data_IF_232865072231
#
_entry.id   IF_232865072231
#
_cell.length_a   1.000
_cell.length_b   1.000
_cell.length_c   1.000
_cell.angle_alpha   90.00
_cell.angle_beta   90.00
_cell.angle_gamma   90.00
#
_symmetry.space_group_name_H-M   'P 1'
#
loop_
_entity.id
_entity.type
_entity.pdbx_description
1 polymer ?
#
# COMPACT_ATOMS: atom_id res chain seq x y z
N UNK A 1 -46.28 -17.90 44.71
CA UNK A 1 -46.98 -17.13 43.69
C UNK A 1 -46.22 -15.61 43.74
N UNK A 2 -45.49 -15.59 42.33
CA UNK A 2 -44.45 -14.38 42.56
C UNK A 2 -44.80 -13.64 41.06
N UNK A 3 -45.74 -12.40 40.81
CA UNK A 3 -45.22 -10.90 40.76
C UNK A 3 -45.12 -11.22 38.98
N UNK A 4 -45.64 -10.04 38.88
CA UNK A 4 -45.69 -9.72 37.18
C UNK A 4 -44.28 -8.60 37.00
N UNK A 5 -43.57 -8.54 36.00
CA UNK A 5 -42.88 -7.62 35.49
C UNK A 5 -43.00 -7.13 33.83
N UNK A 6 -43.13 -5.95 33.32
CA UNK A 6 -43.53 -5.75 32.43
C UNK A 6 -42.46 -4.65 31.35
N UNK A 7 -42.29 -4.50 30.24
CA UNK A 7 -42.05 -3.65 29.31
C UNK A 7 -40.72 -3.32 29.76
N UNK A 8 -39.66 -3.96 29.16
CA UNK A 8 -38.82 -2.75 28.95
C UNK A 8 -37.88 -3.00 27.28
N UNK A 9 -37.57 -3.06 26.11
CA UNK A 9 -36.84 -3.48 25.31
C UNK A 9 -37.26 -2.35 23.74
N UNK A 10 -38.31 -1.30 23.92
CA UNK A 10 -38.71 -0.75 22.62
C UNK A 10 -37.95 0.61 22.61
N UNK A 11 -37.63 1.36 23.85
CA UNK A 11 -36.85 2.90 23.94
C UNK A 11 -35.50 3.24 23.04
N UNK A 12 -34.48 2.07 22.86
CA UNK A 12 -33.44 2.22 22.27
C UNK A 12 -33.31 2.65 21.09
N UNK A 13 -34.07 2.57 20.15
CA UNK A 13 -33.86 2.81 18.28
C UNK A 13 -34.65 4.38 17.86
N UNK A 14 -35.38 5.25 18.84
CA UNK A 14 -35.75 5.92 18.27
C UNK A 14 -35.08 7.86 18.62
N UNK A 15 -33.93 7.28 19.57
CA UNK A 15 -33.22 8.56 19.96
C UNK A 15 -32.02 9.13 18.89
N UNK A 16 -32.06 8.25 17.93
CA UNK A 16 -30.72 8.52 17.11
C UNK A 16 -31.02 9.23 16.27
N UNK A 17 -32.38 9.48 15.58
CA UNK A 17 -32.93 9.87 14.06
C UNK A 17 -33.24 11.44 13.93
N UNK A 18 -33.15 12.47 15.46
CA UNK A 18 -33.91 13.54 15.09
C UNK A 18 -33.08 14.81 15.47
N UNK A 19 -31.50 14.49 14.66
CA UNK A 19 -30.68 16.13 14.72
C UNK A 19 -30.00 15.99 13.19
N UNK A 20 -31.12 16.35 12.03
CA UNK A 20 -30.48 16.91 10.88
C UNK A 20 -32.03 18.05 10.57
N UNK A 21 -31.72 18.96 11.13
CA UNK A 21 -31.99 20.46 10.28
C UNK A 21 -31.88 21.39 11.11
N UNK A 22 -30.63 22.24 10.59
CA UNK A 22 -30.26 23.55 10.63
C UNK A 22 -29.15 24.21 10.64
N UNK A 23 -29.01 24.57 9.23
CA UNK A 23 -27.32 25.51 9.28
C UNK A 23 -27.65 26.69 9.61
N UNK A 24 -26.19 26.99 10.52
CA UNK A 24 -25.68 28.26 10.47
C UNK A 24 -24.26 27.87 10.27
N UNK A 25 -23.45 29.01 9.66
CA UNK A 25 -21.97 29.01 9.82
C UNK A 25 -21.05 29.02 11.00
N UNK A 26 -20.07 28.11 10.68
CA UNK A 26 -18.54 28.72 11.81
C UNK A 26 -17.54 28.01 11.23
N UNK A 27 -16.56 29.11 10.30
CA UNK A 27 -15.42 28.73 10.00
C UNK A 27 -14.57 28.14 10.79
N UNK A 28 -14.26 26.51 10.62
CA UNK A 28 -13.52 25.70 11.70
C UNK A 28 -12.46 26.08 11.94
N UNK A 29 -11.52 26.74 13.05
CA UNK A 29 -10.14 27.26 13.73
C UNK A 29 -9.47 25.65 13.73
N UNK A 30 -8.36 25.61 12.83
CA UNK A 30 -7.23 24.97 13.23
C UNK A 30 -7.47 23.51 13.56
N UNK A 31 -7.16 22.58 12.41
CA UNK A 31 -6.95 20.78 12.94
C UNK A 31 -6.00 20.53 13.53
N UNK A 32 -5.26 21.14 14.06
CA UNK A 32 -3.62 21.16 14.53
C UNK A 32 -3.58 20.61 16.52
N UNK A 33 -4.37 20.64 17.08
CA UNK A 33 -4.63 20.39 18.41
C UNK A 33 -4.62 19.38 19.32
N UNK A 34 -5.03 18.38 18.77
CA UNK A 34 -4.97 16.98 18.79
C UNK A 34 -3.79 15.86 19.45
N UNK A 35 -2.56 16.44 18.27
CA UNK A 35 -1.30 15.41 18.11
C UNK A 35 -0.23 16.14 19.51
N UNK A 36 0.49 14.81 20.22
CA UNK A 36 1.32 14.83 20.90
C UNK A 36 2.26 15.38 20.19
N UNK A 37 3.06 16.82 21.51
CA UNK A 37 4.03 17.28 20.47
C UNK A 37 5.20 16.41 20.53
N UNK A 38 5.55 16.09 19.35
CA UNK A 38 6.56 15.00 18.97
C UNK A 38 8.04 16.46 19.01
N UNK A 39 9.22 14.99 18.95
CA UNK A 39 10.26 16.41 18.00
C UNK A 39 10.23 16.94 16.69
N UNK A 40 9.97 17.96 16.43
CA UNK A 40 10.00 18.14 15.37
C UNK A 40 11.54 18.01 14.24
N UNK A 41 12.28 17.61 15.01
CA UNK A 41 13.34 17.08 14.01
C UNK A 41 13.19 15.38 13.94
N UNK A 42 12.66 14.91 14.72
CA UNK A 42 12.33 13.40 14.27
C UNK A 42 11.00 12.84 13.53
N UNK A 43 11.06 12.55 12.20
CA UNK A 43 10.70 11.63 11.06
C UNK A 43 10.42 10.40 11.69
N UNK A 44 9.00 9.61 11.73
CA UNK A 44 9.03 7.97 11.41
C UNK A 44 9.30 7.87 10.04
N UNK A 45 9.13 6.69 9.60
CA UNK A 45 8.72 5.94 8.06
C UNK A 45 8.51 5.10 8.93
N UNK A 46 6.89 4.43 8.07
CA UNK A 46 6.59 2.73 8.26
C UNK A 46 6.76 2.23 6.94
N UNK A 47 7.78 1.12 6.72
CA UNK A 47 7.69 0.36 5.53
C UNK A 47 6.35 -0.90 5.38
N UNK A 48 5.61 -0.82 4.58
CA UNK A 48 4.33 -1.82 4.37
C UNK A 48 4.67 -2.77 2.86
N UNK A 49 5.20 -3.84 3.39
CA UNK A 49 5.45 -4.37 2.33
C UNK A 49 4.21 -5.26 1.74
N UNK A 50 4.23 -5.54 0.33
CA UNK A 50 3.26 -6.21 -0.44
C UNK A 50 2.88 -8.01 0.00
N UNK A 51 1.80 -8.40 -0.53
CA UNK A 51 1.62 -9.76 -0.36
C UNK A 51 2.54 -10.30 -0.54
N UNK A 52 3.04 -11.58 0.23
CA UNK A 52 4.16 -12.44 0.14
C UNK A 52 4.74 -12.97 1.34
N UNK A 53 5.49 -13.84 1.64
CA UNK A 53 6.22 -14.61 2.83
C UNK A 53 7.32 -14.13 3.10
N UNK A 54 7.66 -12.85 3.51
CA UNK A 54 8.60 -11.57 3.76
C UNK A 54 8.60 -12.33 5.43
N UNK A 55 9.87 -12.35 5.79
CA UNK A 55 10.10 -12.65 7.78
C UNK A 55 10.01 -11.09 8.36
N UNK A 56 9.80 -11.19 9.53
CA UNK A 56 10.20 -9.61 9.95
C UNK A 56 11.44 -9.23 10.00
N UNK A 57 11.99 -8.23 9.84
CA UNK A 57 12.74 -7.39 9.66
C UNK A 57 13.39 -7.15 8.64
N UNK A 58 13.08 -8.11 7.28
CA UNK A 58 13.36 -7.80 5.85
C UNK A 58 12.81 -7.29 5.65
N UNK A 59 11.80 -6.53 5.17
CA UNK A 59 11.36 -5.26 4.51
C UNK A 59 12.11 -3.90 4.82
N UNK A 60 12.22 -4.26 6.23
CA UNK A 60 13.02 -2.87 6.84
C UNK A 60 14.09 -3.08 6.61
N UNK A 61 15.00 -4.16 6.63
CA UNK A 61 16.38 -3.94 6.17
C UNK A 61 16.95 -3.72 4.56
N UNK A 62 16.05 -4.47 3.89
CA UNK A 62 16.11 -4.34 2.42
C UNK A 62 15.65 -3.16 1.51
N UNK A 63 14.57 -1.95 2.51
CA UNK A 63 14.20 -0.80 1.64
C UNK A 63 15.09 0.37 2.70
N UNK A 64 15.71 0.37 3.85
CA UNK A 64 16.02 0.87 4.77
C UNK A 64 17.81 1.10 3.97
N UNK A 65 18.42 -0.03 3.34
CA UNK A 65 19.62 -0.19 3.01
C UNK A 65 20.19 0.81 1.46
N UNK A 66 19.19 0.83 0.49
CA UNK A 66 19.66 2.04 -0.27
C UNK A 66 19.52 3.59 -0.13
N UNK A 67 18.34 3.79 0.90
CA UNK A 67 18.26 5.09 1.35
C UNK A 67 19.73 5.23 2.42
N UNK A 68 20.40 4.40 3.06
CA UNK A 68 20.90 4.92 4.31
C UNK A 68 22.60 5.06 3.08
N UNK A 69 22.75 4.38 1.88
CA UNK A 69 23.43 4.81 1.09
C UNK A 69 23.55 5.93 0.43
N UNK A 70 22.36 6.09 -0.24
CA UNK A 70 22.18 7.36 -0.60
C UNK A 70 22.40 8.59 0.56
N UNK A 71 22.56 8.26 1.65
CA UNK A 71 22.15 9.27 2.54
C UNK A 71 24.17 9.57 2.97
N UNK A 72 24.85 8.57 2.73
CA UNK A 72 26.34 8.12 2.78
C UNK A 72 27.10 8.66 1.85
N UNK A 73 26.19 8.42 0.66
CA UNK A 73 27.05 9.11 -1.00
C UNK A 73 26.66 10.76 -0.85
N UNK A 74 25.57 11.57 -0.56
CA UNK A 74 25.34 12.79 -0.11
C UNK A 74 26.38 13.41 1.00
N UNK A 75 26.15 12.62 2.27
CA UNK A 75 27.74 12.82 3.18
C UNK A 75 28.81 13.24 2.99
N UNK A 76 29.74 11.95 1.98
CA UNK A 76 30.31 11.98 1.33
C UNK A 76 30.68 13.19 0.26
N UNK A 77 29.74 13.46 -0.94
CA UNK A 77 29.64 14.61 -1.62
C UNK A 77 29.79 15.79 -1.50
N UNK A 78 29.12 16.14 -0.28
CA UNK A 78 29.48 17.81 0.36
C UNK A 78 29.73 17.72 1.84
N UNK A 79 31.61 17.30 1.62
CA UNK A 79 32.38 16.79 2.81
C UNK A 79 32.27 16.95 4.40
N UNK A 80 30.86 16.64 4.36
CA UNK A 80 30.45 16.04 5.61
C UNK A 80 31.59 15.11 6.19
N UNK A 81 31.69 15.30 7.79
CA UNK A 81 32.72 13.72 7.88
C UNK A 81 32.06 12.64 7.70
N UNK A 82 33.25 11.48 6.71
CA UNK A 82 32.49 10.19 6.28
C UNK A 82 32.26 9.49 7.96
N UNK A 83 30.79 9.82 8.06
CA UNK A 83 30.72 9.03 9.45
C UNK A 83 29.49 8.34 9.13
N UNK A 84 29.10 7.13 9.62
CA UNK A 84 27.88 5.89 9.59
C UNK A 84 26.72 7.02 9.70
N UNK A 85 25.86 6.98 8.91
CA UNK A 85 24.71 7.91 9.43
C UNK A 85 23.97 7.04 10.26
N UNK A 86 23.72 5.90 10.28
CA UNK A 86 23.20 4.70 11.69
C UNK A 86 23.53 4.98 12.78
N UNK A 87 22.44 5.48 13.64
CA UNK A 87 22.93 5.49 15.28
C UNK A 87 22.74 4.54 15.66
N UNK A 88 21.51 3.93 15.85
CA UNK A 88 20.80 3.07 16.49
C UNK A 88 20.25 1.85 15.54
N UNK A 89 20.11 0.61 16.21
CA UNK A 89 19.48 -0.66 14.97
C UNK A 89 19.04 -1.61 16.09
N UNK A 90 17.49 -1.79 16.31
CA UNK A 90 16.93 -2.64 16.78
C UNK A 90 16.22 -3.25 15.85
N UNK A 91 16.79 -4.77 15.20
CA UNK A 91 15.81 -5.24 14.49
C UNK A 91 15.34 -6.69 15.09
N UNK A 92 14.18 -6.69 15.16
CA UNK A 92 13.44 -8.07 16.16
C UNK A 92 12.97 -8.67 14.46
N UNK A 93 13.81 -10.04 14.30
CA UNK A 93 13.10 -11.28 12.80
C UNK A 93 12.10 -12.41 13.91
N UNK A 94 11.59 -12.20 14.65
CA UNK A 94 10.53 -13.01 15.98
C UNK A 94 8.95 -12.22 15.67
N UNK A 95 9.37 -11.29 16.43
CA UNK A 95 7.74 -10.19 16.87
C UNK A 95 8.53 -8.58 17.51
N UNK A 96 7.59 -7.95 17.13
CA UNK A 96 7.66 -6.72 18.00
C UNK A 96 8.20 -5.29 16.88
N UNK A 97 8.28 -4.25 17.15
CA UNK A 97 8.55 -3.13 16.23
C UNK A 97 9.92 -2.80 16.42
N UNK A 98 10.78 -4.02 15.19
CA UNK A 98 12.33 -3.24 14.66
C UNK A 98 12.06 -1.40 14.10
N UNK A 99 13.36 -1.25 14.77
CA UNK A 99 13.35 0.17 14.43
C UNK A 99 14.97 0.32 13.93
N UNK A 100 15.34 1.38 12.91
CA UNK A 100 16.73 2.14 12.48
C UNK A 100 16.52 2.93 12.53
N UNK A 101 17.50 3.98 13.69
CA UNK A 101 17.66 5.30 13.45
C UNK A 101 18.98 6.03 12.72
N UNK A 102 18.08 7.01 11.97
CA UNK A 102 19.58 7.35 10.82
C UNK A 102 19.26 8.86 11.17
N UNK A 103 20.51 9.05 11.48
CA UNK A 103 21.12 10.87 11.37
C UNK A 103 20.61 11.87 9.70
N UNK A 104 20.11 12.18 10.02
CA UNK A 104 19.88 12.91 8.89
C UNK A 104 20.49 14.28 8.79
N UNK A 105 21.95 14.84 7.84
CA UNK A 105 22.15 16.46 7.62
C UNK A 105 21.05 17.61 7.75
N UNK A 106 21.49 18.89 8.92
CA UNK A 106 20.51 19.67 8.81
C UNK A 106 20.30 20.61 7.80
N UNK A 107 19.17 20.75 7.34
CA UNK A 107 18.70 21.47 6.26
C UNK A 107 19.59 22.70 5.62
N UNK A 108 19.82 23.15 4.98
CA UNK A 108 20.41 24.70 4.37
C UNK A 108 19.72 25.91 5.25
N UNK A 109 20.45 26.69 6.33
CA UNK A 109 19.27 27.47 6.60
C UNK A 109 19.60 26.54 8.15
N UNK A 110 18.63 25.74 8.85
CA UNK A 110 19.36 25.63 9.77
C UNK A 110 20.78 24.61 10.39
N UNK A 111 20.91 24.45 11.82
CA UNK A 111 21.94 24.25 12.56
C UNK A 111 21.75 22.57 13.15
N UNK A 112 20.35 22.32 13.23
CA UNK A 112 20.02 20.95 14.00
C UNK A 112 20.04 19.97 13.15
N UNK A 113 20.87 18.84 13.26
CA UNK A 113 20.22 17.79 13.12
C UNK A 113 18.81 17.08 13.34
N UNK A 114 18.91 16.44 11.84
CA UNK A 114 17.49 15.74 12.00
C UNK A 114 17.85 14.34 12.25
N UNK A 115 16.04 13.41 12.50
CA UNK A 115 16.63 11.95 13.18
C UNK A 115 15.29 11.24 12.42
N UNK A 116 15.87 10.35 11.49
CA UNK A 116 14.75 9.91 10.91
C UNK A 116 14.57 7.89 11.52
N UNK A 117 13.90 8.20 11.95
CA UNK A 117 13.10 6.35 12.98
C UNK A 117 12.71 6.11 11.59
N UNK A 118 13.24 4.29 11.12
CA UNK A 118 12.49 3.80 9.92
C UNK A 118 12.06 2.34 11.34
N UNK A 119 10.98 1.89 10.74
CA UNK A 119 10.45 1.20 11.30
C UNK A 119 9.17 -0.01 9.93
N UNK A 120 8.54 -1.47 10.16
CA UNK A 120 7.99 -2.29 9.40
C UNK A 120 6.84 -2.72 9.84
N UNK A 121 5.94 -2.04 8.85
CA UNK A 121 4.40 -3.05 9.18
C UNK A 121 4.52 -4.38 8.95
N UNK A 122 4.48 -5.55 9.91
CA UNK A 122 5.25 -6.64 8.76
C UNK A 122 3.90 -7.35 9.32
N UNK A 123 2.85 -8.14 8.32
CA UNK A 123 1.68 -8.67 8.21
C UNK A 123 2.06 -10.39 7.61
N UNK A 124 2.57 -10.72 6.74
CA UNK A 124 2.95 -11.55 5.80
C UNK A 124 2.22 -13.02 6.43
N UNK A 125 2.94 -13.41 7.43
CA UNK A 125 2.31 -14.14 8.48
C UNK A 125 1.23 -14.23 9.63
N UNK A 126 0.69 -13.35 9.45
CA UNK A 126 -0.48 -12.42 10.29
C UNK A 126 -2.19 -13.28 9.24
N UNK A 127 -1.53 -13.94 8.74
CA UNK A 127 -3.17 -14.79 7.74
C UNK A 127 -3.37 -15.69 7.42
N UNK A 128 -4.19 -16.79 8.22
CA UNK A 128 -4.73 -17.63 7.62
C UNK A 128 -5.21 -18.04 6.05
N UNK A 129 -4.50 -18.78 5.18
CA UNK A 129 -4.94 -18.95 3.95
C UNK A 129 -6.38 -19.27 3.85
N UNK A 130 -7.10 -19.08 2.61
CA UNK A 130 -8.10 -19.19 2.75
C UNK A 130 -8.66 -20.97 1.81
N UNK A 131 -9.82 -21.70 2.01
CA UNK A 131 -9.65 -22.84 1.70
C UNK A 131 -9.77 -22.86 0.28
N UNK A 132 -9.43 -24.14 -0.60
CA UNK A 132 -9.45 -24.08 -2.05
C UNK A 132 -11.09 -24.22 -2.31
N UNK A 133 -12.13 -24.64 -1.72
CA UNK A 133 -12.89 -24.37 -2.35
C UNK A 133 -13.44 -23.12 -2.25
N UNK A 134 -13.00 -22.18 -1.32
CA UNK A 134 -13.30 -20.82 -0.91
C UNK A 134 -12.43 -20.06 -2.59
N UNK A 135 -11.20 -20.17 -2.95
CA UNK A 135 -10.32 -19.51 -3.89
C UNK A 135 -11.28 -20.13 -5.11
N UNK A 136 -11.76 -21.16 -5.58
CA UNK A 136 -12.59 -21.46 -6.89
C UNK A 136 -13.71 -21.52 -6.55
N UNK A 137 -14.80 -20.88 -5.69
CA UNK A 137 -15.67 -19.91 -5.93
C UNK A 137 -15.39 -18.67 -6.21
N UNK A 138 -14.12 -17.93 -5.79
CA UNK A 138 -14.12 -16.49 -5.93
C UNK A 138 -13.25 -16.40 -7.36
N UNK A 139 -12.83 -17.40 -7.66
CA UNK A 139 -11.91 -16.75 -8.69
C UNK A 139 -12.81 -18.06 -9.89
N UNK A 140 -13.79 -18.37 -9.67
CA UNK A 140 -13.88 -19.01 -10.98
C UNK A 140 -14.98 -18.52 -12.05
N UNK A 141 -15.61 -18.78 -12.93
CA UNK A 141 -16.16 -18.23 -13.92
C UNK A 141 -17.08 -17.02 -14.04
N UNK A 142 -17.85 -16.69 -12.80
CA UNK A 142 -18.52 -15.31 -12.77
C UNK A 142 -18.02 -14.35 -11.82
N UNK A 143 -16.25 -14.65 -11.36
CA UNK A 143 -15.62 -14.34 -9.68
C UNK A 143 -14.49 -13.26 -10.75
N UNK A 144 -13.91 -13.53 -9.91
CA UNK A 144 -12.71 -12.46 -9.75
C UNK A 144 -11.23 -12.41 -10.70
N UNK A 145 -11.80 -13.63 -11.37
CA UNK A 145 -10.75 -13.61 -12.91
C UNK A 145 -11.16 -12.87 -13.54
N UNK A 146 -12.07 -13.09 -13.76
CA UNK A 146 -12.91 -12.22 -15.38
C UNK A 146 -12.45 -10.55 -15.28
N UNK A 147 -12.46 -10.13 -14.04
CA UNK A 147 -12.35 -8.64 -13.30
C UNK A 147 -11.01 -8.58 -13.28
N UNK A 148 -9.96 -9.04 -13.21
CA UNK A 148 -8.53 -9.06 -13.29
C UNK A 148 -8.73 -8.89 -14.59
N UNK A 149 -8.42 -9.63 -15.47
CA UNK A 149 -8.60 -8.93 -16.56
C UNK A 149 -9.03 -7.83 -17.59
N UNK A 150 -10.21 -7.69 -17.13
CA UNK A 150 -11.02 -6.38 -17.30
C UNK A 150 -10.29 -5.59 -17.12
N UNK A 151 -9.66 -5.39 -15.41
CA UNK A 151 -9.00 -4.18 -14.40
C UNK A 151 -7.24 -3.58 -16.01
N UNK A 152 -7.12 -4.89 -16.34
CA UNK A 152 -5.48 -5.08 -16.92
C UNK A 152 -5.73 -4.57 -18.15
N UNK A 153 -6.56 -5.25 -18.96
CA UNK A 153 -7.19 -4.75 -20.12
C UNK A 153 -7.65 -3.45 -20.74
N UNK A 154 -8.60 -2.69 -19.54
CA UNK A 154 -9.26 -1.54 -19.61
C UNK A 154 -8.05 -0.40 -19.64
N UNK A 155 -6.94 -0.57 -18.99
CA UNK A 155 -6.06 0.62 -19.04
C UNK A 155 -5.44 0.91 -19.90
N UNK A 156 -5.15 2.24 -20.29
CA UNK A 156 -5.10 3.21 -21.42
C UNK A 156 -3.49 3.25 -21.47
N UNK A 157 -2.95 2.70 -20.20
CA UNK A 157 -1.56 3.16 -20.50
C UNK A 157 -0.77 2.11 -21.43
N UNK A 158 -1.40 0.69 -21.63
CA UNK A 158 -0.84 -0.41 -23.04
C UNK A 158 -1.00 0.54 -24.28
N UNK A 159 -1.56 1.39 -24.72
CA UNK A 159 -2.55 1.76 -25.37
C UNK A 159 -1.47 3.33 -26.17
N UNK A 160 -0.55 3.58 -26.65
CA UNK A 160 -0.02 4.69 -27.07
C UNK A 160 -1.08 4.97 -27.85
N UNK A 161 -0.84 6.34 -28.06
CA UNK A 161 -1.53 6.82 -28.78
C UNK A 161 -3.24 7.30 -28.97
N UNK A 162 -3.46 8.06 -29.31
CA UNK A 162 -5.11 8.26 -29.44
C UNK A 162 -5.08 8.60 -30.75
N UNK A 163 -6.16 7.51 -31.82
CA UNK A 163 -7.02 7.79 -32.38
C UNK A 163 -7.84 6.66 -32.96
N UNK A 164 -9.06 6.94 -33.35
CA UNK A 164 -10.42 6.25 -33.74
C UNK A 164 -11.18 5.28 -32.97
N UNK A 165 -12.59 5.82 -33.40
CA UNK A 165 -13.76 5.07 -32.31
C UNK A 165 -13.90 3.72 -33.14
N UNK A 166 -14.93 2.93 -32.16
CA UNK A 166 -15.42 1.78 -32.81
C UNK A 166 -15.02 0.36 -33.07
N UNK A 167 -13.80 0.39 -34.28
CA UNK A 167 -13.04 -0.75 -34.57
C UNK A 167 -12.19 -1.15 -33.30
N UNK A 168 -11.28 -0.09 -32.64
CA UNK A 168 -10.66 -0.62 -31.56
C UNK A 168 -11.12 -0.88 -30.23
N UNK A 169 -12.66 -0.15 -30.04
CA UNK A 169 -13.73 -1.03 -28.87
C UNK A 169 -13.85 -2.26 -29.58
N UNK A 170 -14.03 -2.88 -30.48
CA UNK A 170 -15.04 -4.04 -31.06
C UNK A 170 -13.47 -5.07 -30.99
N UNK A 171 -12.20 -4.62 -31.62
CA UNK A 171 -10.85 -5.54 -31.44
C UNK A 171 -11.05 -5.76 -29.90
N UNK A 172 -10.73 -4.57 -29.01
CA UNK A 172 -10.86 -4.96 -27.29
C UNK A 172 -11.85 -5.95 -26.81
N UNK A 173 -13.10 -5.66 -27.57
CA UNK A 173 -14.04 -6.18 -27.11
C UNK A 173 -13.91 -7.79 -27.52
N UNK A 174 -13.39 -7.79 -28.77
CA UNK A 174 -12.95 -9.50 -29.47
C UNK A 174 -12.01 -10.27 -28.28
N UNK A 175 -11.10 -9.29 -28.10
CA UNK A 175 -9.68 -10.06 -27.30
C UNK A 175 -9.85 -10.12 -26.10
N UNK A 176 -11.21 -9.57 -25.50
CA UNK A 176 -11.73 -9.64 -24.09
C UNK A 176 -12.39 -11.02 -23.83
N UNK A 177 -13.21 -10.95 -24.92
CA UNK A 177 -14.31 -12.44 -25.10
C UNK A 177 -13.61 -13.53 -25.46
N UNK A 178 -12.31 -13.55 -26.16
CA UNK A 178 -11.00 -14.52 -25.98
C UNK A 178 -10.65 -14.37 -24.80
N UNK A 179 -9.98 -13.80 -23.90
CA UNK A 179 -8.56 -13.61 -23.05
C UNK A 179 -9.69 -14.46 -21.81
N UNK A 180 -10.88 -13.45 -21.70
CA UNK A 180 -11.42 -14.03 -20.11
C UNK A 180 -11.35 -15.38 -20.12
N UNK A 181 -12.19 -16.27 -21.35
CA UNK A 181 -12.17 -17.76 -21.05
C UNK A 181 -10.73 -18.41 -21.03
N UNK A 182 -10.17 -18.06 -21.89
CA UNK A 182 -8.66 -18.23 -21.83
C UNK A 182 -8.21 -18.60 -20.94
N UNK A 183 -7.95 -17.24 -19.82
CA UNK A 183 -7.37 -16.76 -18.56
C UNK A 183 -8.13 -17.79 -17.82
N UNK A 184 -9.66 -17.78 -17.49
CA UNK A 184 -10.31 -18.14 -16.78
C UNK A 184 -10.11 -20.17 -16.72
N UNK A 185 -10.23 -20.41 -18.02
CA UNK A 185 -9.87 -21.99 -18.67
C UNK A 185 -8.27 -22.38 -18.17
N UNK A 186 -7.31 -21.49 -18.15
CA UNK A 186 -6.23 -21.50 -17.99
C UNK A 186 -5.86 -21.58 -15.93
N UNK A 187 -6.81 -20.63 -15.58
CA UNK A 187 -6.68 -20.47 -14.14
C UNK A 187 -7.08 -22.02 -13.51
N UNK A 188 -8.40 -22.35 -14.02
CA UNK A 188 -9.13 -23.53 -13.62
C UNK A 188 -7.96 -24.78 -13.88
N UNK A 189 -7.27 -24.88 -15.16
CA UNK A 189 -6.50 -25.86 -15.15
C UNK A 189 -5.32 -26.12 -14.20
N UNK A 190 -4.42 -24.39 -14.63
CA UNK A 190 -3.71 -24.22 -13.16
C UNK A 190 -4.33 -24.71 -11.45
N UNK A 191 -5.26 -24.41 -10.94
CA UNK A 191 -5.81 -24.46 -10.37
C UNK A 191 -6.57 -26.08 -9.85
N UNK A 192 -6.34 -26.55 -11.00
CA UNK A 192 -6.84 -28.29 -10.86
C UNK A 192 -5.72 -29.04 -11.24
N UNK A 193 -4.44 -28.64 -11.53
CA UNK A 193 -3.01 -28.96 -11.62
C UNK A 193 -2.35 -28.64 -10.17
N UNK A 194 -2.78 -27.48 -9.39
CA UNK A 194 -2.25 -27.25 -8.55
C UNK A 194 -2.88 -28.45 -7.21
N UNK A 195 -4.35 -28.72 -7.42
CA UNK A 195 -4.76 -29.41 -6.51
C UNK A 195 -4.37 -30.61 -6.71
N UNK A 196 -4.52 -30.96 -8.16
CA UNK A 196 -3.93 -32.86 -8.26
C UNK A 196 -1.99 -32.94 -7.22
N UNK A 197 -1.93 -31.64 -7.36
CA UNK A 197 -0.48 -31.94 -7.25
C UNK A 197 -0.22 -31.97 -5.84
N UNK A 198 -0.88 -30.98 -5.14
CA UNK A 198 -0.78 -31.17 -3.53
C UNK A 198 -1.22 -32.39 -2.97
N UNK A 199 -2.17 -32.99 -3.87
CA UNK A 199 -3.01 -34.40 -3.50
C UNK A 199 -1.78 -34.91 -3.30
N UNK A 200 -1.12 -35.58 -4.48
CA UNK A 200 0.17 -36.00 -5.05
C UNK A 200 1.16 -35.91 -4.26
N UNK A 201 1.41 -35.10 -3.65
CA UNK A 201 2.59 -34.59 -2.94
C UNK A 201 2.29 -34.76 -1.18
N UNK A 202 1.09 -34.87 -0.66
CA UNK A 202 0.28 -35.15 0.29
C UNK A 202 0.93 -36.91 0.79
N UNK A 203 0.85 -37.82 -0.50
CA UNK A 203 1.22 -38.77 -0.50
C UNK A 203 2.85 -39.53 -0.80
N UNK A 204 3.46 -38.37 -1.57
CA UNK A 204 5.23 -38.51 -1.73
C UNK A 204 5.66 -37.67 -0.89
N UNK A 205 6.71 -37.95 0.28
CA UNK A 205 7.53 -37.27 0.78
C UNK A 205 8.93 -37.02 -0.14
N UNK A 206 8.72 -36.22 -1.19
CA UNK A 206 10.20 -36.16 -1.68
C UNK A 206 10.25 -34.68 -1.86
N UNK A 207 11.42 -34.68 -0.97
CA UNK A 207 12.07 -32.62 -0.36
C UNK A 207 11.99 -32.04 -1.80
N UNK A 208 12.59 -32.92 -2.87
CA UNK A 208 13.18 -32.44 -4.58
C UNK A 208 11.63 -31.50 -4.94
N UNK A 209 11.22 -32.35 -4.78
CA UNK A 209 9.41 -31.64 -5.73
C UNK A 209 8.67 -30.24 -5.08
N UNK A 210 9.09 -30.31 -3.85
CA UNK A 210 8.20 -28.86 -2.87
C UNK A 210 9.51 -28.10 -3.03
N UNK A 211 10.71 -28.34 -3.69
CA UNK A 211 11.54 -27.00 -3.70
C UNK A 211 11.56 -26.76 -5.13
N UNK A 212 11.08 -26.82 -5.99
CA UNK A 212 10.98 -26.92 -7.21
C UNK A 212 10.88 -25.60 -7.27
N UNK A 213 11.48 -24.27 -7.92
CA UNK A 213 11.54 -22.73 -8.08
C UNK A 213 10.09 -22.37 -8.76
N UNK A 214 9.76 -23.22 -9.58
CA UNK A 214 8.61 -22.64 -10.55
C UNK A 214 7.42 -23.08 -10.03
N UNK A 215 7.14 -24.53 -8.61
CA UNK A 215 6.37 -24.52 -7.79
C UNK A 215 6.57 -23.03 -6.95
N UNK A 216 7.31 -22.96 -6.32
CA UNK A 216 7.47 -21.98 -5.27
C UNK A 216 6.82 -20.58 -6.10
N UNK A 217 6.88 -20.08 -6.87
CA UNK A 217 6.41 -19.22 -7.94
C UNK A 217 4.98 -19.04 -8.34
N UNK A 218 4.52 -20.45 -8.32
CA UNK A 218 3.08 -20.43 -8.60
C UNK A 218 2.34 -20.51 -7.26
N UNK A 219 2.97 -20.98 -6.02
CA UNK A 219 2.23 -21.27 -4.92
C UNK A 219 1.99 -19.48 -4.42
N UNK A 220 3.47 -18.80 -4.77
CA UNK A 220 2.78 -17.47 -4.08
C UNK A 220 2.28 -16.68 -4.62
N UNK A 221 2.40 -16.62 -6.49
CA UNK A 221 1.52 -16.02 -7.04
C UNK A 221 -0.53 -16.04 -7.11
N UNK A 222 -0.76 -17.46 -7.25
CA UNK A 222 -2.07 -17.87 -7.08
C UNK A 222 -2.77 -17.89 -5.68
N UNK A 223 -2.70 -18.90 -4.97
CA UNK A 223 -2.61 -19.01 -3.47
C UNK A 223 -2.49 -17.82 -2.42
N UNK A 224 -0.93 -17.41 -2.31
CA UNK A 224 -0.37 -16.52 -1.72
C UNK A 224 -1.12 -15.15 -2.12
N UNK A 225 -0.88 -14.54 -3.48
CA UNK A 225 -1.28 -13.21 -3.72
C UNK A 225 -2.72 -12.81 -3.74
N UNK A 226 -3.78 -13.80 -4.43
CA UNK A 226 -5.18 -13.35 -4.63
C UNK A 226 -5.93 -14.10 -3.05
N UNK A 227 -5.29 -14.97 -2.25
CA UNK A 227 -5.60 -15.31 -1.51
C UNK A 227 -5.53 -14.39 -0.13
N UNK A 228 -4.66 -14.09 -0.05
CA UNK A 228 -4.54 -12.73 0.79
C UNK A 228 -5.25 -11.60 0.55
N UNK A 229 -5.57 -11.12 -0.92
CA UNK A 229 -6.43 -10.15 -1.48
C UNK A 229 -7.71 -10.25 -0.89
N UNK A 230 -8.31 -11.39 -1.04
CA UNK A 230 -9.25 -12.12 -0.77
C UNK A 230 -9.58 -11.86 1.01
N UNK A 231 -8.52 -12.25 1.58
CA UNK A 231 -8.53 -12.04 2.99
C UNK A 231 -8.54 -10.75 3.50
N UNK A 232 -7.63 -9.90 2.53
CA UNK A 232 -7.71 -8.08 3.32
C UNK A 232 -9.63 -7.38 2.62
N UNK A 233 -9.91 -7.82 1.97
CA UNK A 233 -11.24 -7.00 1.43
C UNK A 233 -12.34 -8.22 2.09
N UNK A 234 -12.68 -9.73 2.11
CA UNK A 234 -13.21 -10.44 2.23
C UNK A 234 -13.40 -10.86 3.72
N UNK A 235 -12.18 -10.83 4.62
CA UNK A 235 -12.42 -11.71 6.16
C UNK A 235 -12.14 -10.11 7.18
N UNK A 236 -13.54 -10.22 7.75
CA UNK A 236 -12.90 -9.15 8.56
C UNK A 236 -11.92 -9.06 10.03
N UNK A 237 -11.44 -10.33 10.12
CA UNK A 237 -11.48 -10.54 11.36
C UNK A 237 -9.95 -10.71 11.40
N UNK A 238 -9.19 -11.27 10.01
CA UNK A 238 -7.90 -11.11 9.93
C UNK A 238 -7.36 -9.89 9.34
N UNK A 239 -8.55 -8.79 8.41
CA UNK A 239 -8.35 -7.96 8.12
C UNK A 239 -7.90 -6.92 8.58
N UNK A 240 -8.88 -6.97 10.04
CA UNK A 240 -8.78 -6.08 11.18
C UNK A 240 -7.12 -6.24 11.92
N UNK A 241 -6.73 -7.90 12.21
CA UNK A 241 -5.57 -8.12 12.16
C UNK A 241 -4.32 -7.43 11.59
N UNK A 242 -4.48 -7.60 10.53
CA UNK A 242 -4.07 -7.09 9.43
C UNK A 242 -3.07 -5.78 9.54
N UNK A 243 -4.33 -5.12 9.77
CA UNK A 243 -4.63 -3.27 9.47
C UNK A 243 -3.91 -3.00 11.30
N UNK A 244 -4.34 -3.56 11.59
CA UNK A 244 -3.46 -3.46 13.39
C UNK A 244 -1.94 -3.43 14.06
N UNK A 245 -1.70 -4.21 12.73
CA UNK A 245 0.02 -4.05 12.25
C UNK A 245 0.43 -2.37 12.28
N UNK A 246 0.11 -2.32 11.27
CA UNK A 246 0.15 -0.62 10.63
C UNK A 246 -0.14 0.07 11.78
N UNK A 247 -1.25 0.16 12.38
CA UNK A 247 -1.57 0.94 13.56
C UNK A 247 -0.51 0.58 14.93
N UNK A 248 -0.16 -0.41 15.05
CA UNK A 248 0.89 -0.11 15.97
C UNK A 248 2.51 0.35 16.08
N UNK A 249 2.70 -0.03 14.28
CA UNK A 249 4.32 0.60 14.37
C UNK A 249 3.64 2.20 13.81
N UNK A 250 2.35 2.81 13.91
CA UNK A 250 2.23 4.29 13.38
C UNK A 250 2.29 4.86 15.01
N UNK A 251 2.01 4.11 16.01
CA UNK A 251 1.67 4.47 17.67
C UNK A 251 3.02 4.31 18.12
N UNK A 252 3.66 3.33 17.71
CA UNK A 252 5.49 3.20 18.05
C UNK A 252 6.18 3.63 17.40
N UNK A 253 6.29 4.94 16.34
CA UNK A 253 7.13 5.80 16.09
C UNK A 253 6.14 7.23 16.60
N UNK A 254 5.15 7.19 17.54
CA UNK A 254 4.71 8.27 17.85
C UNK A 254 5.33 8.49 19.58
N UNK A 255 5.31 7.34 20.07
CA UNK A 255 6.07 7.39 21.35
C UNK A 255 7.25 7.18 21.28
N UNK A 256 8.34 6.55 20.10
CA UNK A 256 9.74 7.14 19.90
C UNK A 256 9.78 8.73 19.97
N UNK A 257 8.84 9.45 19.83
CA UNK A 257 8.65 10.77 19.73
C UNK A 257 8.64 11.84 18.31
N UNK A 258 8.46 10.69 17.26
CA UNK A 258 7.82 11.29 15.78
C UNK A 258 7.27 11.77 15.81
N UNK A 259 7.43 13.70 15.15
CA UNK A 259 6.52 14.71 14.83
C UNK A 259 6.19 14.53 13.51
N UNK A 260 6.34 14.22 12.75
CA UNK A 260 6.01 13.58 11.63
C UNK A 260 6.08 11.81 11.11
N UNK A 261 4.76 11.42 10.49
CA UNK A 261 5.31 10.33 10.18
C UNK A 261 4.96 10.05 8.98
N UNK A 262 6.04 9.39 7.99
CA UNK A 262 5.76 9.05 6.53
C UNK A 262 5.06 7.25 6.55
N UNK A 263 4.01 6.66 5.66
CA UNK A 263 4.06 5.36 5.30
C UNK A 263 4.59 5.39 3.98
N UNK A 264 5.45 4.63 3.62
CA UNK A 264 6.32 3.64 2.16
C UNK A 264 5.32 2.22 2.36
N UNK A 265 4.48 2.29 1.23
CA UNK A 265 3.45 0.90 0.82
C UNK A 265 3.49 0.44 -0.60
N UNK A 266 3.91 -0.53 -0.33
CA UNK A 266 4.17 -1.70 -1.69
C UNK A 266 3.16 -2.55 -2.46
N UNK A 267 2.76 -2.36 -3.28
CA UNK A 267 1.65 -3.55 -3.66
C UNK A 267 0.60 -4.03 -2.96
N UNK A 268 0.06 -5.41 -2.31
CA UNK A 268 -0.69 -4.98 -1.04
C UNK A 268 -0.92 -4.32 0.12
N UNK A 269 0.37 -4.23 0.67
CA UNK A 269 0.42 -3.25 1.44
C UNK A 269 -0.19 -1.79 1.47
N UNK A 270 -0.18 -1.16 0.13
CA UNK A 270 -0.89 0.12 -0.44
C UNK A 270 -3.00 -0.40 0.40
N UNK A 271 -3.01 -1.51 0.18
CA UNK A 271 -4.60 -1.63 0.31
C UNK A 271 -4.66 -1.95 1.61
N UNK A 272 -3.79 -2.36 2.75
CA UNK A 272 -3.58 -2.48 4.14
C UNK A 272 -3.58 -0.71 4.60
N UNK A 273 -2.33 -0.06 3.96
CA UNK A 273 -2.23 1.16 4.23
C UNK A 273 -4.04 1.82 4.38
N UNK A 274 -4.33 1.63 3.16
CA UNK A 274 -5.97 2.84 2.66
C UNK A 274 -6.80 2.06 3.65
N UNK A 275 -6.60 0.94 3.73
CA UNK A 275 -7.75 0.55 4.75
C UNK A 275 -7.67 0.84 6.14
N UNK A 276 -6.46 1.05 6.62
CA UNK A 276 -6.11 1.29 8.04
C UNK A 276 -6.22 2.80 8.68
N UNK A 277 -5.86 3.57 7.25
CA UNK A 277 -5.88 4.60 7.14
C UNK A 277 -7.38 5.60 7.33
N UNK A 278 -8.09 4.81 5.98
CA UNK A 278 -9.86 5.51 6.42
C UNK A 278 -10.86 4.92 7.35
N UNK A 279 -9.76 4.12 8.01
CA UNK A 279 -10.47 3.25 9.34
C UNK A 279 -11.55 4.07 10.29
N UNK A 280 -12.46 4.01 10.60
CA UNK A 280 -12.70 4.90 11.89
C UNK A 280 -12.24 4.33 13.24
N UNK A 281 -12.32 3.31 13.40
CA UNK A 281 -11.86 2.61 14.28
C UNK A 281 -10.05 3.40 14.88
N UNK A 282 -9.42 4.19 13.83
CA UNK A 282 -8.01 4.44 14.15
C UNK A 282 -8.01 5.42 13.60
N UNK A 283 -9.19 6.91 13.39
CA UNK A 283 -9.22 7.96 13.24
C UNK A 283 -8.63 8.95 13.92
N UNK A 284 -8.57 8.50 15.37
CA UNK A 284 -8.17 9.74 16.37
C UNK A 284 -6.89 9.41 16.66
N UNK A 285 -6.17 8.50 16.37
CA UNK A 285 -4.87 8.22 16.95
C UNK A 285 -4.11 7.33 15.80
N UNK A 286 -4.16 7.33 14.56
CA UNK A 286 -3.51 6.74 13.39
C UNK A 286 -3.61 7.81 12.73
N UNK A 287 -2.49 8.85 12.97
CA UNK A 287 -2.49 10.09 11.71
C UNK A 287 -0.86 10.15 11.31
N UNK A 288 -0.95 10.07 10.00
CA UNK A 288 0.03 10.60 9.03
C UNK A 288 0.25 11.51 8.30
N UNK A 289 1.38 11.79 8.21
CA UNK A 289 1.50 13.05 7.31
C UNK A 289 1.75 12.75 5.61
N UNK A 290 2.32 11.99 5.61
CA UNK A 290 2.84 11.19 4.05
C UNK A 290 2.47 9.99 3.81
N UNK A 291 1.62 9.50 3.11
CA UNK A 291 1.63 8.34 2.39
C UNK A 291 2.27 8.23 0.53
N UNK A 292 3.46 7.36 1.07
CA UNK A 292 3.71 6.92 -0.23
C UNK A 292 3.45 5.73 -0.82
N UNK A 293 3.11 5.54 -1.87
CA UNK A 293 2.72 4.08 -2.72
C UNK A 293 3.27 3.91 -3.63
N UNK A 294 3.61 2.53 -3.76
CA UNK A 294 4.34 2.11 -5.48
C UNK A 294 4.10 0.55 -5.71
N UNK A 295 4.29 0.50 -6.87
CA UNK A 295 3.19 -0.51 -7.79
C UNK A 295 2.08 -1.17 -6.83
N UNK A 296 1.26 -0.16 -6.67
CA UNK A 296 0.22 -0.21 -5.93
C UNK A 296 -0.63 -1.56 -6.82
N UNK A 297 -1.37 -1.83 -5.74
CA UNK A 297 -2.61 -2.56 -5.94
C UNK A 297 -4.06 -2.46 -5.37
N UNK A 298 -3.84 -0.81 -5.17
CA UNK A 298 -5.32 -1.02 -4.78
C UNK A 298 -6.45 -0.64 -6.32
N UNK A 299 -5.95 0.30 -7.56
CA UNK A 299 -6.86 -0.51 -8.41
C UNK A 299 -7.62 -1.63 -9.15
N UNK A 300 -6.65 -2.77 -9.09
CA UNK A 300 -7.23 -3.74 -8.75
C UNK A 300 -8.04 -4.23 -7.79
N UNK A 301 -7.71 -4.06 -6.96
CA UNK A 301 -8.33 -4.27 -5.42
C UNK A 301 -10.21 -3.74 -5.64
N UNK A 302 -10.01 -2.41 -6.02
CA UNK A 302 -11.16 -1.71 -6.93
C UNK A 302 -12.01 -2.61 -7.35
N UNK A 303 -11.49 -2.77 -8.86
CA UNK A 303 -11.93 -3.86 -9.47
C UNK A 303 -12.60 -5.33 -9.29
N UNK A 304 -11.44 -5.62 -8.22
CA UNK A 304 -12.21 -7.00 -7.41
C UNK A 304 -13.45 -6.79 -6.67
N UNK A 305 -13.71 -5.49 -6.12
CA UNK A 305 -14.29 -5.43 -4.97
C UNK A 305 -15.80 -4.51 -6.07
N UNK A 306 -16.59 -4.71 -6.29
CA UNK A 306 -17.93 -3.83 -7.29
C UNK A 306 -18.81 -3.93 -6.14
N UNK A 307 -19.14 -2.57 -6.29
CA UNK A 307 -20.03 -1.99 -5.47
C UNK A 307 -21.21 -3.22 -5.31
N UNK A 308 -21.50 -3.59 -3.90
CA UNK A 308 -22.49 -4.22 -4.15
C UNK A 308 -23.87 -3.18 -4.09
N UNK A 309 -25.05 -3.73 -5.03
CA UNK A 309 -25.97 -2.88 -4.63
C UNK A 309 -27.07 -3.05 -3.84
N UNK A 310 -26.43 -4.18 -3.19
CA UNK A 310 -27.94 -4.29 -1.68
C UNK A 310 -27.63 -4.30 -0.63
N UNK A 311 -26.13 -3.60 -0.20
CA UNK A 311 -25.35 -3.86 1.30
C UNK A 311 -24.15 -3.14 1.16
N UNK A 312 -24.49 -1.49 0.89
CA UNK A 312 -23.44 -0.66 1.05
C UNK A 312 -22.40 -0.47 2.08
N UNK A 313 -22.08 -1.96 2.48
CA UNK A 313 -21.60 -1.87 4.37
C UNK A 313 -20.08 -2.88 3.95
N UNK A 314 -19.88 -3.09 3.08
CA UNK A 314 -18.43 -3.78 3.08
C UNK A 314 -17.21 -3.57 3.24
N UNK A 315 -16.59 -4.27 4.25
CA UNK A 315 -15.11 -4.18 4.40
C UNK A 315 -14.50 -3.06 3.14
N UNK A 316 -14.63 -3.90 1.96
CA UNK A 316 -14.04 -3.22 0.35
C UNK A 316 -14.73 -1.94 0.12
N UNK A 317 -15.69 -1.81 0.60
CA UNK A 317 -15.97 -0.62 0.06
C UNK A 317 -15.65 1.19 0.90
N UNK A 318 -14.73 0.30 1.75
CA UNK A 318 -13.75 1.63 2.70
C UNK A 318 -12.08 1.86 1.63
N UNK A 319 -12.07 1.18 0.61
CA UNK A 319 -11.01 1.30 -0.20
C UNK A 319 -11.81 2.59 -1.52
N UNK A 320 -13.20 2.95 -1.19
CA UNK A 320 -13.54 4.12 -1.76
C UNK A 320 -13.62 5.34 -0.81
N UNK A 321 -13.49 5.39 0.15
CA UNK A 321 -13.68 6.48 1.00
C UNK A 321 -12.58 7.31 1.04
N UNK A 322 -12.84 8.47 0.82
CA UNK A 322 -12.21 9.46 0.60
C UNK A 322 -11.23 9.88 1.76
N UNK A 323 -9.71 9.52 1.62
CA UNK A 323 -8.46 9.15 2.57
C UNK A 323 -8.23 10.69 2.82
N UNK A 324 -8.30 11.63 2.04
CA UNK A 324 -7.62 13.26 2.03
C UNK A 324 -8.81 14.06 2.95
N UNK A 325 -10.07 13.28 2.95
CA UNK A 325 -11.19 13.79 4.32
C UNK A 325 -10.87 12.90 5.59
N UNK A 326 -10.21 12.12 5.69
CA UNK A 326 -9.97 10.88 7.04
C UNK A 326 -8.76 11.36 7.38
N UNK A 327 -7.79 11.71 6.43
CA UNK A 327 -6.69 12.09 6.92
C UNK A 327 -6.02 13.72 6.66
N UNK A 328 -7.02 14.58 7.54
CA UNK A 328 -6.08 16.10 7.41
C UNK A 328 -4.91 16.39 6.97
N UNK A 329 -4.49 16.88 6.35
CA UNK A 329 -3.22 17.43 6.23
C UNK A 329 -2.43 16.59 5.69
N UNK A 330 -2.64 15.15 5.36
CA UNK A 330 -1.93 13.97 4.68
C UNK A 330 -1.83 14.14 3.09
N UNK A 331 -0.65 14.07 2.41
CA UNK A 331 -0.24 14.28 1.44
C UNK A 331 0.04 12.56 0.97
N UNK A 332 -0.41 12.45 -0.84
CA UNK A 332 -0.24 11.15 -0.49
C UNK A 332 0.78 10.93 -2.47
N UNK A 333 1.78 10.72 -2.07
CA UNK A 333 2.64 10.64 -3.30
C UNK A 333 2.49 8.98 -3.73
N UNK A 334 2.36 8.86 -5.26
CA UNK A 334 2.11 7.37 -5.81
C UNK A 334 3.48 7.31 -6.53
N UNK A 335 4.00 6.34 -7.05
CA UNK A 335 4.93 5.75 -7.70
C UNK A 335 4.72 4.60 -8.70
N UNK A 336 3.88 4.51 -9.68
CA UNK A 336 4.01 3.50 -10.58
C UNK A 336 4.65 2.95 -12.04
N UNK A 337 5.46 1.67 -11.88
CA UNK A 337 6.29 1.62 -13.40
C UNK A 337 5.50 1.36 -14.58
N UNK A 338 6.03 1.67 -15.43
CA UNK A 338 5.21 1.79 -16.98
C UNK A 338 4.58 0.26 -17.48
N UNK A 339 5.32 -1.02 -17.09
CA UNK A 339 5.03 -2.02 -17.12
C UNK A 339 4.24 -2.83 -15.72
N UNK A 340 4.97 -2.61 -14.47
CA UNK A 340 3.92 -3.10 -13.69
C UNK A 340 2.73 -3.71 -13.59
N UNK A 341 2.20 -5.01 -13.69
CA UNK A 341 0.99 -5.49 -13.86
C UNK A 341 -0.08 -4.81 -12.96
N UNK A 342 0.34 -4.80 -11.49
CA UNK A 342 -0.28 -4.54 -10.40
C UNK A 342 -1.21 -3.13 -10.27
N UNK A 343 -0.58 -1.81 -10.58
CA UNK A 343 -1.10 -0.51 -10.96
C UNK A 343 -2.46 -0.53 -11.40
N UNK A 344 -1.94 -1.94 -12.92
CA UNK A 344 -2.82 -1.28 -14.26
C UNK A 344 -2.38 -0.12 -14.21
N UNK A 345 -1.29 0.93 -14.12
CA UNK A 345 -1.32 2.46 -14.84
C UNK A 345 -1.54 3.02 -13.61
N UNK A 346 -2.25 4.59 -14.19
CA UNK A 346 -1.95 5.36 -13.01
C UNK A 346 -2.93 5.40 -11.96
N UNK A 347 -3.09 5.70 -10.28
CA UNK A 347 -3.94 5.81 -9.75
C UNK A 347 -5.34 6.31 -10.24
N UNK A 348 -6.68 5.74 -9.93
CA UNK A 348 -7.67 5.88 -10.38
C UNK A 348 -8.60 6.71 -9.22
N UNK A 349 -7.83 8.10 -8.55
CA UNK A 349 -8.88 8.42 -7.82
C UNK A 349 -10.18 9.14 -8.03
N UNK A 350 -10.59 8.71 -9.29
CA UNK A 350 -12.30 8.91 -9.72
C UNK A 350 -13.07 7.89 -9.05
N UNK A 351 -12.72 7.02 -8.59
CA UNK A 351 -13.72 5.74 -7.51
C UNK A 351 -13.57 6.02 -6.19
N UNK A 352 -12.65 7.30 -6.04
CA UNK A 352 -13.15 7.99 -4.75
C UNK A 352 -14.59 8.06 -4.29
N UNK A 353 -15.52 8.00 -3.37
CA UNK A 353 -16.58 8.62 -3.01
C UNK A 353 -16.29 9.49 -1.89
N UNK A 354 -16.41 10.75 -2.40
CA UNK A 354 -16.16 12.39 -1.87
C UNK A 354 -15.83 13.55 -2.73
N UNK A 355 -15.12 14.28 -2.16
CA UNK A 355 -14.67 15.35 -2.92
C UNK A 355 -13.28 15.04 -2.40
N UNK A 356 -12.20 14.18 -3.05
CA UNK A 356 -10.68 14.42 -2.83
C UNK A 356 -10.40 15.06 -2.72
N UNK A 357 -9.24 16.03 -2.81
CA UNK A 357 -8.62 16.87 -2.33
C UNK A 357 -7.19 16.77 -3.34
N UNK A 358 -7.57 16.72 -4.89
CA UNK A 358 -6.77 16.15 -5.96
C UNK A 358 -5.40 16.90 -5.46
N UNK A 359 -5.16 18.20 -4.74
CA UNK A 359 -4.15 18.98 -4.86
C UNK A 359 -2.86 18.49 -3.95
N UNK A 360 -3.51 17.05 -3.18
CA UNK A 360 -2.84 16.26 -2.14
C UNK A 360 -2.60 15.08 -2.82
N UNK A 361 -3.00 14.75 -3.81
CA UNK A 361 -2.93 13.62 -4.67
C UNK A 361 -1.95 13.83 -5.39
N UNK A 362 -0.82 13.11 -6.03
CA UNK A 362 0.26 12.95 -7.11
C UNK A 362 0.90 11.50 -7.73
N UNK A 363 0.45 10.97 -8.31
CA UNK A 363 0.81 9.86 -9.45
C UNK A 363 1.75 10.28 -10.21
N UNK A 364 3.06 9.53 -10.43
CA UNK A 364 4.39 9.52 -10.88
C UNK A 364 4.75 8.24 -12.06
N UNK A 365 4.97 8.43 -12.87
CA UNK A 365 5.52 7.44 -13.61
C UNK A 365 6.72 7.30 -12.92
N UNK A 366 7.23 5.40 -12.98
CA UNK A 366 8.56 5.27 -12.85
C UNK A 366 9.19 4.60 -14.41
N UNK A 367 10.26 4.84 -14.68
CA UNK A 367 11.13 3.76 -15.97
C UNK A 367 11.90 2.73 -15.33
N UNK A 368 11.41 1.99 -14.67
CA UNK A 368 12.31 0.79 -14.17
C UNK A 368 13.01 -0.46 -15.11
N UNK A 369 12.67 -1.20 -15.44
CA UNK A 369 12.82 -2.48 -16.29
C UNK A 369 12.57 -3.07 -17.52
N UNK A 370 11.10 -2.16 -17.48
CA UNK A 370 10.59 -2.14 -18.55
C UNK A 370 10.07 -3.87 -19.04
N UNK A 371 9.76 -4.49 -17.65
CA UNK A 371 9.04 -6.01 -18.01
C UNK A 371 8.31 -6.10 -16.71
N UNK A 372 6.76 -6.41 -17.40
CA UNK A 372 6.24 -7.45 -16.46
C UNK A 372 6.20 -8.06 -15.50
N UNK A 373 7.18 -9.17 -15.32
CA UNK A 373 7.67 -9.67 -14.17
C UNK A 373 8.75 -8.62 -13.05
N UNK A 374 9.59 -8.26 -13.37
CA UNK A 374 10.33 -7.45 -12.74
C UNK A 374 10.52 -6.11 -12.35
N UNK A 375 9.67 -5.47 -13.04
CA UNK A 375 9.36 -4.15 -12.70
C UNK A 375 8.24 -3.77 -11.13
N UNK A 376 7.87 -4.95 -11.11
CA UNK A 376 7.29 -5.00 -9.81
C UNK A 376 7.39 -5.35 -8.23
N UNK A 377 8.93 -6.04 -8.41
CA UNK A 377 9.59 -5.93 -7.13
C UNK A 377 10.85 -5.47 -6.98
N UNK A 378 11.03 -4.60 -7.82
CA UNK A 378 12.56 -4.36 -8.38
C UNK A 378 12.73 -2.37 -8.32
N UNK A 379 11.63 -2.12 -7.69
CA UNK A 379 11.67 -0.38 -7.51
C UNK A 379 12.87 0.31 -6.48
N UNK A 380 12.94 -0.81 -5.84
CA UNK A 380 14.09 -0.50 -4.42
C UNK A 380 15.80 -0.99 -5.55
N UNK A 381 15.54 -1.22 -6.09
CA UNK A 381 16.58 -1.10 -7.44
C UNK A 381 17.33 -0.26 -8.10
N UNK A 382 16.22 1.17 -8.32
CA UNK A 382 16.29 2.12 -9.35
C UNK A 382 16.20 3.43 -8.85
N UNK A 383 17.51 3.68 -8.34
CA UNK A 383 18.14 4.72 -7.51
C UNK A 383 17.64 5.87 -8.31
N UNK A 384 17.55 6.08 -9.33
CA UNK A 384 17.18 7.43 -10.03
C UNK A 384 15.87 7.93 -10.05
N UNK A 385 15.18 6.87 -10.79
CA UNK A 385 13.57 7.26 -10.91
C UNK A 385 13.02 6.58 -9.94
N UNK A 386 13.11 5.62 -8.91
CA UNK A 386 12.64 5.58 -7.29
C UNK A 386 13.03 5.64 -6.15
N UNK A 387 14.22 5.68 -5.76
CA UNK A 387 14.88 5.46 -4.70
C UNK A 387 15.22 7.33 -4.04
N UNK A 388 15.60 7.90 -5.18
CA UNK A 388 16.21 9.53 -4.71
C UNK A 388 15.00 10.05 -4.29
N UNK A 389 13.44 9.78 -5.46
CA UNK A 389 12.40 10.65 -5.29
C UNK A 389 11.73 10.17 -4.28
N UNK A 390 11.81 8.56 -3.57
CA UNK A 390 11.45 8.37 -2.22
C UNK A 390 12.00 9.04 -0.97
N UNK A 391 12.91 9.08 -1.14
CA UNK A 391 14.13 9.71 0.10
C UNK A 391 14.02 10.90 0.04
N UNK A 392 13.60 12.08 -1.13
CA UNK A 392 13.16 13.52 -1.01
C UNK A 392 12.23 14.10 -0.64
N UNK A 393 11.01 12.50 -0.98
CA UNK A 393 9.33 12.89 -0.28
C UNK A 393 9.64 12.65 1.43
N UNK A 394 10.42 11.10 1.49
CA UNK A 394 10.75 11.18 3.35
C UNK A 394 11.04 12.65 3.62
N UNK A 395 12.03 13.38 3.02
CA UNK A 395 12.76 14.09 3.48
C UNK A 395 12.32 15.21 4.22
N UNK A 396 10.78 15.61 3.41
CA UNK A 396 9.82 16.74 3.56
C UNK A 396 8.32 15.96 3.33
N UNK A 397 8.44 15.33 4.95
CA UNK A 397 6.68 15.21 5.35
C UNK A 397 5.71 15.95 5.10
N UNK A 398 5.51 17.16 5.36
CA UNK A 398 4.52 17.96 5.23
C UNK A 398 4.40 18.36 3.37
N UNK A 399 5.25 18.37 2.56
CA UNK A 399 5.71 19.26 1.20
C UNK A 399 5.63 18.05 0.24
N UNK A 400 6.47 18.47 -0.79
CA UNK A 400 6.47 17.59 -1.61
C UNK A 400 8.29 17.34 -1.93
N UNK A 401 8.67 16.13 -2.60
CA UNK A 401 10.02 15.87 -2.85
C UNK A 401 10.84 16.80 -3.79
N UNK A 402 10.24 17.82 -3.98
CA UNK A 402 10.68 18.91 -5.14
C UNK A 402 11.37 19.72 -4.31
N UNK A 403 10.57 19.69 -2.83
CA UNK A 403 11.39 20.63 -1.84
C UNK A 403 12.65 20.17 -0.90
N UNK A 404 12.94 19.33 -1.25
CA UNK A 404 13.79 17.99 -0.47
C UNK A 404 14.85 18.82 -0.97
N UNK A 405 16.37 19.05 0.20
CA UNK A 405 17.11 19.31 0.23
C UNK A 405 18.61 18.18 -0.80
N UNK A 406 17.93 17.23 -1.00
CA UNK A 406 18.77 16.35 -1.64
C UNK A 406 18.94 15.99 -2.91
N UNK A 407 19.60 16.27 -3.95
CA UNK A 407 20.11 16.12 -4.91
C UNK A 407 18.96 16.57 -5.86
N UNK A 408 18.94 18.16 -5.39
CA UNK A 408 18.29 18.62 -6.31
C UNK A 408 18.08 18.84 -7.85
N UNK A 409 17.00 19.04 -8.54
CA UNK A 409 16.73 18.40 -10.12
C UNK A 409 18.12 19.43 -10.25
N UNK A 410 18.28 20.45 -10.01
CA UNK A 410 19.35 21.38 -10.62
C UNK A 410 20.95 20.66 -10.53
N UNK A 411 21.70 19.58 -9.89
CA UNK A 411 22.32 19.28 -9.54
C UNK A 411 22.50 17.66 -10.03
N UNK A 412 21.72 17.23 -10.87
CA UNK A 412 21.62 16.45 -11.54
C UNK A 412 22.17 16.36 -13.17
N UNK A 413 21.68 17.87 -13.60
CA UNK A 413 22.13 18.50 -14.87
C UNK A 413 23.37 18.76 -15.10
N UNK A 414 24.15 19.16 -13.65
CA UNK A 414 25.33 19.38 -14.02
C UNK A 414 26.56 18.07 -13.87
N UNK A 415 26.00 16.96 -13.32
CA UNK A 415 26.89 15.62 -13.64
C UNK A 415 26.60 14.95 -15.09
N UNK A 416 25.88 15.35 -16.32
CA UNK A 416 25.67 14.96 -17.62
C UNK A 416 26.64 15.45 -18.35
N UNK A 417 27.10 17.20 -17.66
CA UNK A 417 27.58 17.59 -18.50
C UNK A 417 29.03 17.14 -18.73
N UNK A 418 29.38 16.66 -17.25
CA UNK A 418 31.24 16.34 -17.24
C UNK A 418 31.76 14.86 -17.18
N UNK A 419 30.18 13.80 -17.75
CA UNK A 419 31.20 12.81 -18.57
C UNK A 419 30.41 12.60 -19.97
#
# INVERSE_FOLDING_TARGET
MVATKTSAHVSFIEHAARRVDRGESTAMPGADSTRPAGDPDKTGVVFVHGIGSQVPGETLLQWSEPLIDLLQNWRVQHVLSPSDPVVRAEVNFADGMGAIEVRVPPRPGSHKERTWVLTEAWWASRVAPPSLSTMTSWLGPGGAAGRIVDGILANPASSGGATSDLITSGLIFAARAALVPFVSVLMAIVLTIYALFRGVSSLIPIQSIRESAILKSFDTFLTGWFGDVRVILYDPAQSANIRAGLARAIRGLREEGCSSVVVAAHSGGVMVSYLTLTDPAFANDVQVDKLITFGEGWNLALELSPRDPIDGSGMADRLRWDITERQPGMRWRDFWATNDPAPAGMLQTRQIVGRPDCERIRSGRVWNRRSLLADHGTYWTNQEEFVIPVLREIDVPNGWGEDSMFFPADDIAVADVAA
#
